data_IF_818271548402
#
_entry.id   IF_818271548402
#
_cell.length_a   1.000
_cell.length_b   1.000
_cell.length_c   1.000
_cell.angle_alpha   90.00
_cell.angle_beta   90.00
_cell.angle_gamma   90.00
#
_symmetry.space_group_name_H-M   'P 1'
#
loop_
_entity.id
_entity.type
_entity.pdbx_description
1 polymer ?
#
# COMPACT_ATOMS: atom_id res chain seq x y z
N UNK A 1 19.28 -0.40 11.07
CA UNK A 1 19.69 -1.17 11.81
C UNK A 1 20.42 -2.70 10.67
N UNK A 2 20.66 -3.80 10.83
CA UNK A 2 20.91 -4.43 9.31
C UNK A 2 19.31 -5.15 8.87
N UNK A 3 18.94 -4.70 7.92
CA UNK A 3 17.93 -5.72 7.00
C UNK A 3 17.38 -6.06 7.41
N UNK A 4 18.32 -7.89 7.81
CA UNK A 4 18.24 -9.14 7.77
C UNK A 4 17.32 -9.32 8.99
N UNK A 5 18.05 -8.41 10.07
CA UNK A 5 17.09 -8.38 11.57
C UNK A 5 16.39 -7.93 12.02
N UNK A 6 16.04 -6.52 11.21
CA UNK A 6 15.14 -5.51 11.55
C UNK A 6 14.50 -5.17 10.33
N UNK A 7 13.22 -4.52 10.61
CA UNK A 7 12.01 -4.07 9.82
C UNK A 7 12.92 -2.06 10.08
N UNK A 8 13.69 -1.74 9.07
CA UNK A 8 14.13 -0.41 9.20
C UNK A 8 12.78 0.48 8.75
N UNK A 9 12.54 2.01 9.98
CA UNK A 9 11.50 2.86 9.42
C UNK A 9 12.18 3.85 9.56
N UNK A 10 12.46 4.86 8.50
CA UNK A 10 13.06 5.75 8.29
C UNK A 10 11.87 6.83 8.35
N UNK A 11 12.42 8.18 8.92
CA UNK A 11 11.05 9.41 9.27
C UNK A 11 12.23 10.50 8.13
N UNK A 12 11.58 11.11 7.48
CA UNK A 12 11.71 12.39 6.60
C UNK A 12 11.17 13.41 6.01
N UNK A 13 11.26 14.49 6.10
CA UNK A 13 9.95 15.41 5.25
C UNK A 13 10.26 14.78 3.68
N UNK A 14 9.42 14.07 3.22
CA UNK A 14 9.18 14.19 1.56
C UNK A 14 8.04 15.31 0.52
N UNK A 15 9.26 15.49 -0.29
CA UNK A 15 8.79 16.64 -0.99
C UNK A 15 7.71 16.76 -1.78
N UNK A 16 6.86 14.91 -2.44
CA UNK A 16 6.60 15.04 -3.64
C UNK A 16 4.48 15.05 -3.16
N UNK A 17 4.75 15.65 -2.19
CA UNK A 17 3.24 14.97 -1.47
C UNK A 17 3.08 13.18 -1.18
N UNK A 18 3.63 12.16 -0.99
CA UNK A 18 3.25 11.50 -1.10
C UNK A 18 3.25 11.12 0.51
N UNK A 19 2.73 10.25 1.54
CA UNK A 19 2.79 10.10 2.94
C UNK A 19 3.70 9.70 3.45
N UNK A 20 4.18 8.36 2.70
CA UNK A 20 5.14 7.06 2.46
C UNK A 20 5.47 6.48 1.48
N UNK A 21 6.75 5.53 1.47
CA UNK A 21 7.14 4.88 0.86
C UNK A 21 7.58 3.26 0.96
N UNK A 22 7.55 2.25 0.43
CA UNK A 22 8.39 1.11 0.93
C UNK A 22 9.09 0.27 -0.37
N UNK A 23 10.35 -0.28 0.33
CA UNK A 23 11.06 -1.19 -1.08
C UNK A 23 10.32 -2.47 -0.53
N UNK A 24 9.51 -3.03 -1.87
CA UNK A 24 9.30 -4.67 -2.08
C UNK A 24 9.82 -5.57 -1.34
N UNK A 25 9.89 -6.82 -1.11
CA UNK A 25 10.89 -8.10 -1.64
C UNK A 25 11.20 -8.20 -2.54
N UNK A 26 12.66 -8.14 -2.58
CA UNK A 26 13.51 -8.59 -3.50
C UNK A 26 14.26 -9.87 -2.96
N UNK A 27 15.47 -10.69 -4.13
CA UNK A 27 15.74 -11.84 -4.03
C UNK A 27 17.01 -11.42 -3.46
N UNK A 28 17.59 -9.99 -3.33
CA UNK A 28 19.00 -9.69 -3.02
C UNK A 28 18.39 -8.79 -1.92
N UNK A 29 18.97 -8.65 -0.51
CA UNK A 29 19.11 -7.52 0.50
C UNK A 29 19.32 -6.48 0.60
N UNK A 30 18.77 -5.36 0.48
CA UNK A 30 18.95 -3.88 0.04
C UNK A 30 19.26 -3.47 1.37
N UNK A 31 20.48 -2.55 1.42
CA UNK A 31 21.00 -1.67 2.64
C UNK A 31 19.57 -0.14 3.44
N UNK A 32 18.70 -0.36 2.23
CA UNK A 32 17.55 0.87 2.24
C UNK A 32 16.40 -0.21 3.15
N UNK A 33 16.11 -1.55 2.87
CA UNK A 33 14.82 -2.38 3.13
C UNK A 33 14.70 -2.37 4.70
N UNK A 34 13.16 -1.54 4.32
CA UNK A 34 12.20 -1.40 5.31
C UNK A 34 11.50 -0.01 4.57
N UNK A 35 10.84 0.82 4.91
CA UNK A 35 10.00 2.18 4.71
C UNK A 35 10.60 3.42 5.37
N UNK A 36 9.78 4.33 4.54
CA UNK A 36 10.10 5.53 4.93
C UNK A 36 8.69 6.24 4.96
N UNK A 37 8.25 7.16 6.47
CA UNK A 37 7.60 7.68 6.26
C UNK A 37 7.30 9.50 6.04
N UNK A 38 6.88 10.26 5.57
CA UNK A 38 6.66 11.51 6.21
C UNK A 38 6.09 11.83 7.43
N UNK A 39 7.62 12.32 8.29
CA UNK A 39 7.86 13.24 9.28
C UNK A 39 6.24 13.37 10.00
N UNK A 40 5.87 13.94 9.23
CA UNK A 40 3.66 14.58 9.70
C UNK A 40 3.17 13.14 9.75
N UNK A 41 3.18 12.02 9.60
CA UNK A 41 2.32 11.20 9.75
C UNK A 41 2.59 10.49 10.88
N UNK A 42 4.04 10.46 11.57
CA UNK A 42 4.06 10.08 12.96
C UNK A 42 3.28 10.95 13.94
N UNK A 43 2.31 9.71 14.34
CA UNK A 43 0.96 10.13 15.62
C UNK A 43 0.47 11.30 14.70
N UNK A 44 0.45 11.00 13.73
CA UNK A 44 -1.19 11.81 13.00
C UNK A 44 -2.39 10.62 13.78
N UNK A 45 -2.84 11.33 13.98
CA UNK A 45 -4.70 11.27 14.35
C UNK A 45 -5.39 10.94 13.27
N UNK A 46 -5.18 11.81 12.45
CA UNK A 46 -6.29 11.52 11.51
C UNK A 46 -6.32 10.19 10.65
N UNK A 47 -4.81 9.93 10.33
CA UNK A 47 -4.68 8.77 9.60
C UNK A 47 -4.85 7.70 10.77
N UNK A 48 -4.89 7.94 11.86
CA UNK A 48 -4.24 6.39 13.11
C UNK A 48 -3.57 5.64 12.65
N UNK A 49 -2.42 6.48 12.36
CA UNK A 49 -1.44 4.82 11.60
C UNK A 49 -1.55 4.16 10.80
N UNK A 50 -2.45 4.62 9.58
CA UNK A 50 -2.95 3.13 8.87
C UNK A 50 -1.51 3.66 7.32
N UNK A 51 -0.61 4.77 7.36
CA UNK A 51 0.44 5.58 6.67
C UNK A 51 1.49 3.81 6.39
N UNK A 52 1.33 3.77 7.88
CA UNK A 52 2.80 2.90 8.31
C UNK A 52 2.21 1.44 8.15
N UNK A 53 1.44 1.01 8.50
CA UNK A 53 0.44 -0.41 8.15
C UNK A 53 0.77 -0.50 6.73
N UNK A 54 -0.04 0.58 5.85
CA UNK A 54 0.15 0.63 3.75
C UNK A 54 1.37 0.15 3.78
N UNK A 55 2.23 0.49 4.25
CA UNK A 55 3.72 0.85 3.95
C UNK A 55 4.42 -0.74 4.21
N UNK A 56 4.02 -1.37 5.26
CA UNK A 56 4.61 -2.27 6.32
C UNK A 56 3.77 -3.35 5.16
N UNK A 57 2.93 -3.15 4.54
CA UNK A 57 1.81 -4.18 3.81
C UNK A 57 3.12 -3.95 2.38
N UNK A 58 3.19 -2.87 1.73
CA UNK A 58 4.30 -3.39 0.62
C UNK A 58 5.93 -3.94 0.97
N UNK A 59 6.28 -3.55 1.96
CA UNK A 59 7.36 -4.09 2.33
C UNK A 59 7.17 -5.76 2.60
N UNK A 60 6.05 -6.46 2.87
CA UNK A 60 5.97 -7.70 2.86
C UNK A 60 5.14 -8.16 1.67
N UNK A 61 5.17 -7.39 0.48
CA UNK A 61 5.12 -7.86 -0.68
C UNK A 61 3.76 -7.29 -1.12
N UNK A 62 2.94 -6.99 -0.78
CA UNK A 62 1.35 -6.58 -0.77
C UNK A 62 1.41 -5.99 -2.20
N UNK A 63 0.74 -5.56 -3.01
CA UNK A 63 0.69 -4.34 -3.95
C UNK A 63 -1.02 -3.64 -3.70
N UNK A 64 -1.02 -2.47 -4.03
CA UNK A 64 -2.06 -1.73 -4.28
C UNK A 64 -3.61 -3.02 -4.70
N UNK A 65 -4.27 -2.37 -3.85
CA UNK A 65 -5.67 -3.33 -4.55
C UNK A 65 -6.08 -2.60 -5.55
N UNK A 66 -5.62 -1.81 -6.23
CA UNK A 66 -6.00 -0.58 -7.65
C UNK A 66 -4.69 -1.56 -8.20
N UNK A 67 -4.03 -2.27 -8.45
CA UNK A 67 -2.88 -2.45 -8.82
C UNK A 67 -3.05 -2.77 -10.38
N UNK A 68 -2.32 -2.00 -11.61
CA UNK A 68 -2.25 -1.79 -13.11
C UNK A 68 -3.99 -0.63 -13.54
N UNK A 69 -4.00 -0.20 -12.20
CA UNK A 69 -5.76 1.26 -12.34
C UNK A 69 -6.35 0.68 -13.66
N UNK A 70 -6.54 -0.44 -13.53
CA UNK A 70 -7.78 -0.66 -14.60
C UNK A 70 -8.42 -1.83 -14.40
N UNK A 71 -9.55 -2.49 -15.23
CA UNK A 71 -10.06 -3.76 -14.78
C UNK A 71 -9.47 -4.57 -15.53
N UNK A 72 -8.41 -4.23 -16.21
CA UNK A 72 -7.40 -5.32 -16.93
C UNK A 72 -6.33 -5.82 -16.00
N UNK A 73 -5.73 -5.44 -15.27
CA UNK A 73 -5.05 -5.75 -14.25
C UNK A 73 -5.76 -5.93 -12.98
N UNK A 74 -4.54 -6.53 -11.64
CA UNK A 74 -5.46 -6.70 -10.40
C UNK A 74 -4.08 -7.17 -9.82
N UNK A 75 -4.44 -6.91 -7.97
CA UNK A 75 -3.29 -7.14 -7.47
C UNK A 75 -2.61 -8.21 -7.20
N UNK A 76 -3.32 -9.62 -7.62
CA UNK A 76 -3.14 -10.77 -7.75
C UNK A 76 -3.49 -11.77 -6.30
N UNK A 77 -4.46 -11.23 -5.35
CA UNK A 77 -4.69 -11.97 -4.64
C UNK A 77 -6.37 -11.96 -4.73
N UNK A 78 -6.73 -13.64 -4.23
CA UNK A 78 -7.63 -13.98 -4.56
C UNK A 78 -8.90 -13.25 -3.91
N UNK A 79 -8.72 -12.82 -2.71
CA UNK A 79 -9.62 -12.44 -2.14
C UNK A 79 -10.05 -11.04 -1.94
N UNK A 80 -9.35 -10.67 -2.99
CA UNK A 80 -9.51 -8.90 -3.00
C UNK A 80 -10.19 -8.79 -3.93
N UNK A 81 -11.50 -8.10 -3.67
CA UNK A 81 -11.83 -7.56 -5.20
C UNK A 81 -11.21 -6.68 -6.37
N UNK A 82 -11.34 -7.27 -7.23
CA UNK A 82 -10.50 -6.53 -8.44
C UNK A 82 -11.09 -4.98 -8.25
N UNK A 83 -10.36 -3.93 -8.30
CA UNK A 83 -10.65 -2.33 -8.46
C UNK A 83 -9.70 -1.88 -9.42
N UNK A 84 -10.27 -0.64 -10.26
CA UNK A 84 -9.43 0.22 -11.04
C UNK A 84 -9.07 1.50 -10.67
N UNK A 85 -8.85 1.95 -9.72
CA UNK A 85 -8.60 2.80 -8.67
C UNK A 85 -8.40 2.83 -7.26
N UNK A 86 -7.57 3.84 -6.63
CA UNK A 86 -7.51 4.44 -5.34
C UNK A 86 -8.88 4.57 -5.03
N UNK A 87 -9.36 4.23 -3.66
CA UNK A 87 -10.85 4.26 -2.98
C UNK A 87 -11.01 6.11 -2.51
N UNK A 88 -9.84 6.94 -2.26
CA UNK A 88 -10.24 8.43 -2.18
C UNK A 88 -10.62 8.87 -3.80
N UNK A 89 -10.00 8.36 -5.11
CA UNK A 89 -10.69 9.15 -6.54
C UNK A 89 -12.14 9.23 -6.34
N UNK A 90 -12.76 8.05 -5.59
CA UNK A 90 -14.04 8.00 -5.97
C UNK A 90 -15.15 9.04 -5.20
N UNK A 91 -16.05 9.49 -6.14
CA UNK A 91 -17.09 10.66 -5.76
C UNK A 91 -18.72 9.67 -5.31
N UNK A 92 -18.90 8.18 -6.12
CA UNK A 92 -19.95 7.22 -5.61
C UNK A 92 -19.37 6.00 -6.15
N UNK A 93 -20.20 4.98 -4.82
CA UNK A 93 -19.88 3.87 -4.51
C UNK A 93 -19.68 2.86 -5.64
N UNK A 94 -19.75 3.23 -6.67
CA UNK A 94 -20.18 1.93 -8.11
C UNK A 94 -18.77 1.98 -8.76
N UNK A 95 -17.19 1.35 -8.57
CA UNK A 95 -16.17 1.37 -8.88
C UNK A 95 -15.41 -0.24 -8.91
N UNK A 96 -16.24 -0.98 -8.45
CA UNK A 96 -15.50 -2.24 -8.79
C UNK A 96 -15.82 -2.98 -9.74
N UNK A 97 -14.57 -3.68 -10.59
CA UNK A 97 -14.64 -4.33 -11.67
C UNK A 97 -15.80 -5.00 -11.85
N UNK A 98 -16.60 -5.06 -12.67
CA UNK A 98 -17.62 -6.24 -13.34
C UNK A 98 -17.17 -7.52 -13.83
N UNK A 99 -17.58 -8.51 -13.00
CA UNK A 99 -18.68 -8.84 -12.54
C UNK A 99 -18.63 -9.10 -11.31
N UNK A 100 -18.85 -8.68 -10.08
CA UNK A 100 -19.39 -9.26 -8.94
C UNK A 100 -20.15 -9.98 -9.35
N UNK A 101 -20.07 -11.03 -8.63
CA UNK A 101 -21.19 -12.32 -8.65
C UNK A 101 -21.34 -12.46 -7.49
N UNK A 102 -22.22 -11.75 -6.99
CA UNK A 102 -22.93 -11.81 -5.13
C UNK A 102 -22.64 -13.48 -4.80
N UNK A 103 -21.61 -13.80 -4.28
CA UNK A 103 -21.67 -15.20 -3.76
C UNK A 103 -22.51 -15.29 -2.57
N UNK A 104 -23.37 -16.37 -2.79
CA UNK A 104 -24.79 -16.42 -2.14
C UNK A 104 -24.25 -16.69 -0.79
N UNK A 105 -24.29 -16.73 0.47
CA UNK A 105 -24.21 -16.83 1.84
C UNK A 105 -25.76 -17.30 2.06
#
# INVERSE_FOLDING_TARGET
WDPLEYYNIYTCKIASGALGFAYLPSSRTHPRDGCVLDCAQLGDSYFSGSTIAHETGHFLGLPHTFSGESCGDDDGIDDTPNIGLPAASYIEYNTRCPPYTSDEE
#
